data_IF_798733848183
#
_entry.id   IF_798733848183
#
_cell.length_a   1.000
_cell.length_b   1.000
_cell.length_c   1.000
_cell.angle_alpha   90.00
_cell.angle_beta   90.00
_cell.angle_gamma   90.00
#
_symmetry.space_group_name_H-M   'P 1'
#
loop_
_entity.id
_entity.type
_entity.pdbx_description
1 polymer ?
#
# COMPACT_ATOMS: atom_id res chain seq x y z
N UNK A 1 20.29 5.30 4.32
CA UNK A 1 20.91 5.78 6.07
C UNK A 1 21.37 6.85 5.89
N UNK A 2 22.43 7.26 5.15
CA UNK A 2 23.67 8.07 5.65
C UNK A 2 23.01 9.54 4.46
N UNK A 3 22.03 9.56 3.34
CA UNK A 3 21.39 10.80 2.40
C UNK A 3 20.97 11.64 3.48
N UNK A 4 19.79 10.56 4.81
CA UNK A 4 18.89 11.07 5.38
C UNK A 4 19.70 11.46 6.40
N UNK A 5 21.05 11.51 7.11
CA UNK A 5 21.65 12.26 8.24
C UNK A 5 22.30 13.55 7.85
N UNK A 6 22.57 13.72 6.79
CA UNK A 6 23.37 14.78 5.67
C UNK A 6 22.50 15.70 5.61
N UNK A 7 21.35 15.40 5.34
CA UNK A 7 20.42 16.93 5.44
C UNK A 7 19.67 16.78 6.60
N UNK A 8 19.91 16.31 7.97
CA UNK A 8 19.48 17.05 9.36
C UNK A 8 20.27 18.22 9.79
N UNK A 9 21.99 17.61 9.10
CA UNK A 9 23.21 18.62 9.71
C UNK A 9 22.90 19.95 8.57
N UNK A 10 22.06 20.42 7.83
CA UNK A 10 21.79 21.36 6.93
C UNK A 10 20.77 22.15 7.22
N UNK A 11 19.61 21.63 8.20
CA UNK A 11 18.41 22.03 8.38
C UNK A 11 18.61 22.98 9.60
N UNK A 12 18.74 23.83 10.43
CA UNK A 12 18.98 24.15 11.76
C UNK A 12 17.66 23.88 12.40
N UNK A 13 18.27 23.53 13.92
CA UNK A 13 17.35 23.44 14.90
C UNK A 13 15.86 22.60 15.01
N UNK A 14 15.37 23.64 14.49
CA UNK A 14 13.78 23.65 14.73
C UNK A 14 13.17 22.42 13.06
N UNK A 15 14.18 22.20 11.98
CA UNK A 15 13.87 21.84 11.22
C UNK A 15 14.22 19.92 11.57
N UNK A 16 15.13 20.30 12.25
CA UNK A 16 15.39 18.67 12.62
C UNK A 16 14.46 18.10 13.44
N UNK A 17 13.81 18.90 14.74
CA UNK A 17 13.24 18.33 15.02
C UNK A 17 11.55 18.19 14.68
N UNK A 18 11.25 18.62 13.77
CA UNK A 18 9.82 18.57 13.32
C UNK A 18 10.29 17.04 12.34
N UNK A 19 11.29 16.74 11.77
CA UNK A 19 12.00 15.87 10.54
C UNK A 19 11.52 14.48 11.73
N UNK A 20 12.24 15.22 13.04
CA UNK A 20 12.18 13.95 13.92
C UNK A 20 10.67 13.24 14.50
N UNK A 21 9.67 14.73 15.11
CA UNK A 21 8.87 14.04 15.78
C UNK A 21 7.46 13.83 14.03
N UNK A 22 7.88 13.94 13.12
CA UNK A 22 6.93 13.50 11.75
C UNK A 22 7.59 11.68 11.86
N UNK A 23 8.78 11.46 11.95
CA UNK A 23 9.15 9.70 11.85
C UNK A 23 8.38 9.21 13.01
N UNK A 24 8.36 10.15 14.31
CA UNK A 24 7.70 9.19 15.56
C UNK A 24 6.33 9.43 14.85
N UNK A 25 5.92 10.37 14.74
CA UNK A 25 4.54 10.09 14.48
C UNK A 25 3.52 8.71 13.45
N UNK A 26 4.63 8.99 12.48
CA UNK A 26 4.79 7.90 10.97
C UNK A 26 4.93 6.36 11.68
N UNK A 27 5.89 6.21 13.17
CA UNK A 27 5.88 4.92 13.59
C UNK A 27 5.06 4.88 14.06
N UNK A 28 4.64 5.30 15.01
CA UNK A 28 2.99 5.29 16.05
C UNK A 28 2.04 4.46 14.90
N UNK A 29 1.78 5.71 14.02
CA UNK A 29 0.51 5.32 13.42
C UNK A 29 0.93 3.96 12.21
N UNK A 30 2.27 3.84 11.84
CA UNK A 30 2.16 2.34 11.72
C UNK A 30 1.94 1.26 11.98
N UNK A 31 2.48 1.25 13.78
CA UNK A 31 2.00 0.18 14.71
C UNK A 31 0.39 0.23 15.18
N UNK A 32 -0.23 1.43 15.16
CA UNK A 32 -1.59 1.45 14.39
C UNK A 32 -2.32 0.78 13.52
N UNK A 33 -2.08 0.63 13.01
CA UNK A 33 -2.50 0.39 11.16
C UNK A 33 -1.92 -1.15 11.21
N UNK A 34 -1.14 -1.58 11.50
CA UNK A 34 -0.79 -3.27 12.06
C UNK A 34 -2.01 -4.09 13.11
N UNK A 35 -1.92 -2.90 14.27
CA UNK A 35 -2.85 -3.90 14.97
C UNK A 35 -4.08 -3.49 15.02
N UNK A 36 -4.66 -2.71 14.27
CA UNK A 36 -6.00 -2.26 13.81
C UNK A 36 -6.87 -3.73 13.74
N UNK A 37 -8.21 -4.20 14.64
CA UNK A 37 -8.85 -4.99 14.37
C UNK A 37 -9.60 -5.60 13.49
N UNK A 38 -9.96 -4.09 12.80
CA UNK A 38 -11.22 -4.92 11.54
C UNK A 38 -10.90 -3.76 10.41
N UNK A 39 -11.83 -3.94 9.64
CA UNK A 39 -11.78 -3.03 8.29
C UNK A 39 -12.29 -1.62 9.24
N UNK A 40 -13.17 -1.09 9.14
CA UNK A 40 -13.45 -0.10 10.02
C UNK A 40 -12.74 0.61 10.61
N UNK A 41 -11.71 0.12 11.83
CA UNK A 41 -10.84 1.17 12.41
C UNK A 41 -10.05 1.11 11.45
N UNK A 42 -9.47 0.40 10.11
CA UNK A 42 -8.02 0.68 9.59
C UNK A 42 -8.71 2.20 8.71
N UNK A 43 -10.42 1.86 8.10
CA UNK A 43 -10.75 3.03 7.28
C UNK A 43 -10.78 4.34 8.07
N UNK A 44 -11.23 4.15 9.46
CA UNK A 44 -11.32 5.60 10.37
C UNK A 44 -9.84 5.93 10.75
N UNK A 45 -8.78 5.34 10.70
CA UNK A 45 -7.57 6.03 11.12
C UNK A 45 -7.08 6.76 9.97
N UNK A 46 -6.97 5.81 8.61
CA UNK A 46 -7.07 6.57 7.36
C UNK A 46 -7.75 8.35 7.30
N UNK A 47 -8.74 7.91 7.34
CA UNK A 47 -9.81 9.50 7.38
C UNK A 47 -8.85 10.50 8.36
N UNK A 48 -8.80 10.10 9.99
CA UNK A 48 -8.26 10.94 11.08
C UNK A 48 -6.68 11.35 10.97
N UNK A 49 -5.84 10.58 10.20
CA UNK A 49 -4.34 10.62 10.04
C UNK A 49 -3.95 10.83 8.23
N UNK A 50 -4.97 11.37 7.87
CA UNK A 50 -4.48 11.52 5.92
C UNK A 50 -3.37 12.05 5.82
N UNK A 51 -3.10 13.25 6.68
CA UNK A 51 -1.82 14.55 6.57
C UNK A 51 -0.61 13.61 6.46
N UNK A 52 -0.59 12.59 7.83
CA UNK A 52 0.40 11.79 8.26
C UNK A 52 0.68 10.89 6.50
N UNK A 53 -0.39 10.31 6.21
CA UNK A 53 -0.05 9.02 5.04
C UNK A 53 0.00 9.39 4.04
N UNK A 54 -0.74 10.62 3.63
CA UNK A 54 -0.65 11.32 2.57
C UNK A 54 0.82 11.60 2.41
N UNK A 55 1.72 12.46 3.26
CA UNK A 55 3.07 12.89 3.25
C UNK A 55 3.96 11.27 3.46
N UNK A 56 3.87 10.21 3.24
CA UNK A 56 4.62 9.17 3.07
C UNK A 56 4.20 7.90 2.49
N UNK A 57 5.04 7.41 1.24
CA UNK A 57 4.36 6.70 0.24
C UNK A 57 4.39 4.68 0.78
N UNK A 58 5.19 5.04 1.55
CA UNK A 58 5.78 3.59 2.59
C UNK A 58 4.02 3.88 3.54
N UNK A 59 3.65 4.42 4.30
CA UNK A 59 2.62 4.71 5.13
C UNK A 59 1.31 4.08 4.06
N UNK A 60 1.04 4.96 3.51
CA UNK A 60 0.15 4.88 2.21
C UNK A 60 0.02 3.83 1.79
N UNK A 61 0.90 2.93 1.08
CA UNK A 61 0.82 1.14 0.91
C UNK A 61 0.93 0.38 2.26
N UNK A 62 1.18 0.95 3.01
CA UNK A 62 0.50 -0.03 4.57
C UNK A 62 -0.26 0.00 4.95
N UNK A 63 -1.29 1.25 4.67
CA UNK A 63 -2.62 1.46 5.02
C UNK A 63 -3.42 0.99 3.97
N UNK A 64 -3.21 0.58 2.93
CA UNK A 64 -3.79 0.39 1.51
C UNK A 64 -3.60 -1.34 1.96
N UNK A 65 -2.75 -2.13 1.89
CA UNK A 65 -2.58 -3.52 1.96
C UNK A 65 -3.44 -3.49 3.55
N UNK A 66 -3.65 -3.32 4.54
CA UNK A 66 -4.26 -3.61 5.74
C UNK A 66 -6.13 -3.45 5.41
N UNK A 67 -6.31 -2.37 5.11
CA UNK A 67 -7.41 -1.90 4.03
C UNK A 67 -8.30 -3.17 3.47
N UNK A 68 -7.06 -3.11 2.26
CA UNK A 68 -7.63 -4.98 1.23
C UNK A 68 -7.79 -6.57 2.01
N UNK A 69 -6.15 -6.40 2.91
CA UNK A 69 -6.61 -7.68 3.95
C UNK A 69 -7.91 -7.74 4.72
N UNK A 70 -7.99 -6.39 5.27
CA UNK A 70 -9.41 -6.80 6.38
C UNK A 70 -10.85 -6.73 5.46
N UNK A 71 -10.86 -6.01 4.42
CA UNK A 71 -12.28 -5.59 3.67
C UNK A 71 -12.82 -7.32 3.01
N UNK A 72 -11.93 -8.05 2.93
CA UNK A 72 -11.99 -9.14 2.00
C UNK A 72 -11.67 -10.52 2.79
N UNK A 73 -11.51 -10.75 4.45
CA UNK A 73 -11.33 -11.54 5.39
C UNK A 73 -12.71 -11.34 5.93
N UNK A 74 -13.58 -9.97 6.12
CA UNK A 74 -14.45 -10.01 6.96
C UNK A 74 -16.01 -9.63 5.56
N UNK A 75 -15.53 -9.81 4.53
CA UNK A 75 -16.89 -9.45 3.58
C UNK A 75 -17.25 -8.18 3.57
N UNK A 76 -16.88 -7.26 3.58
CA UNK A 76 -17.40 -5.84 3.88
C UNK A 76 -18.41 -5.94 2.66
N UNK A 77 -20.02 -5.52 3.04
CA UNK A 77 -20.93 -5.63 2.14
C UNK A 77 -21.02 -4.22 1.50
N UNK A 78 -21.75 -4.57 0.57
CA UNK A 78 -21.74 -3.06 -0.95
C UNK A 78 -21.21 -1.61 -0.39
N UNK A 79 -21.61 -1.22 0.87
CA UNK A 79 -21.01 0.31 1.25
C UNK A 79 -19.50 0.55 1.78
N UNK A 80 -19.27 -1.04 2.29
CA UNK A 80 -18.18 -1.24 2.73
C UNK A 80 -17.46 -1.51 1.98
N UNK A 81 -17.38 -2.23 0.75
CA UNK A 81 -16.90 -2.34 -0.70
C UNK A 81 -16.59 -1.23 -1.27
N UNK A 82 -17.51 -0.52 -1.47
CA UNK A 82 -17.43 1.42 -1.72
C UNK A 82 -16.44 2.02 -0.79
N UNK A 83 -16.62 2.43 -0.09
CA UNK A 83 -15.26 2.89 1.04
C UNK A 83 -14.34 2.13 0.59
N UNK A 84 -13.67 1.21 0.81
CA UNK A 84 -12.37 0.36 0.21
C UNK A 84 -12.08 0.89 -1.38
N UNK A 85 -13.24 0.74 -1.65
CA UNK A 85 -12.46 1.40 -3.39
C UNK A 85 -12.23 2.46 -3.37
N UNK A 86 -12.66 3.54 -2.80
CA UNK A 86 -12.55 5.18 -2.79
C UNK A 86 -11.37 5.32 -1.77
N UNK A 87 -10.96 4.87 -0.73
CA UNK A 87 -10.23 4.68 0.21
C UNK A 87 -8.91 4.19 -0.60
N UNK A 88 -8.89 3.30 -1.40
CA UNK A 88 -7.98 2.89 -2.11
C UNK A 88 -7.78 3.82 -3.18
N UNK A 89 -8.24 3.93 -4.17
CA UNK A 89 -7.97 5.22 -4.84
C UNK A 89 -7.41 6.16 -4.55
N UNK A 90 -7.78 6.92 -3.51
CA UNK A 90 -6.83 7.72 -2.70
C UNK A 90 -5.66 7.21 -2.04
N UNK A 91 -5.42 6.56 -1.49
CA UNK A 91 -4.10 5.80 -1.04
C UNK A 91 -3.04 5.55 -2.03
N UNK A 92 -3.49 4.98 -2.95
CA UNK A 92 -2.63 4.34 -4.24
C UNK A 92 -2.23 5.94 -5.41
N UNK A 93 -2.98 6.88 -5.25
CA UNK A 93 -2.46 8.38 -5.75
C UNK A 93 -1.04 9.11 -4.85
N UNK A 94 -1.18 8.49 -3.77
CA UNK A 94 0.13 8.81 -2.75
C UNK A 94 0.90 7.91 -2.59
N UNK A 95 0.95 6.56 -2.98
CA UNK A 95 2.16 6.00 -3.15
C UNK A 95 3.00 6.56 -3.90
N UNK A 96 3.03 7.25 -4.75
CA UNK A 96 4.35 7.57 -5.60
C UNK A 96 4.61 6.91 -6.52
N UNK A 97 5.77 7.36 -7.37
CA UNK A 97 6.21 6.06 -8.36
C UNK A 97 6.70 4.79 -7.73
N UNK A 98 6.10 4.06 -8.20
CA UNK A 98 6.03 2.12 -7.91
C UNK A 98 7.28 2.03 -7.93
N UNK A 99 8.13 2.33 -8.87
CA UNK A 99 9.87 2.51 -9.28
C UNK A 99 10.73 2.69 -8.03
N UNK A 100 10.21 3.67 -6.85
CA UNK A 100 10.97 4.20 -6.25
C UNK A 100 10.48 3.37 -4.97
N UNK A 101 9.38 2.66 -4.64
CA UNK A 101 9.03 1.79 -3.92
C UNK A 101 10.17 0.50 -3.23
N UNK A 102 10.29 -0.03 -2.56
CA UNK A 102 11.65 -0.92 -1.93
C UNK A 102 10.16 -2.18 -2.97
N UNK A 103 10.87 -3.63 -3.28
CA UNK A 103 10.47 -4.64 -3.74
C UNK A 103 9.54 -5.17 -3.14
N UNK A 104 9.36 -5.03 -1.67
CA UNK A 104 8.34 -5.46 -0.74
C UNK A 104 6.85 -4.08 -0.77
N UNK A 105 7.37 -3.15 -0.47
CA UNK A 105 6.56 -2.28 -0.66
C UNK A 105 5.55 -1.96 -1.86
N UNK A 106 6.46 -2.40 -3.23
CA UNK A 106 5.48 -3.00 -4.62
C UNK A 106 4.51 -3.75 -4.65
N UNK A 107 5.62 -4.94 -4.10
CA UNK A 107 4.64 -6.15 -4.17
C UNK A 107 3.13 -5.96 -3.41
N UNK A 108 3.31 -5.04 -2.04
CA UNK A 108 2.01 -4.84 -0.87
C UNK A 108 1.33 -4.16 -1.70
N UNK A 109 1.43 -3.42 -2.72
CA UNK A 109 0.87 -2.43 -3.18
C UNK A 109 0.06 -2.73 -4.15
N UNK A 110 0.66 -3.54 -5.02
CA UNK A 110 0.26 -4.02 -6.28
C UNK A 110 -0.85 -5.48 -5.95
N UNK A 111 -0.29 -6.37 -4.93
CA UNK A 111 -1.44 -7.19 -3.96
C UNK A 111 -2.89 -6.35 -3.51
N UNK A 112 -2.72 -5.27 -3.13
CA UNK A 112 -3.64 -4.61 -2.27
C UNK A 112 -4.82 -4.29 -3.16
N UNK A 113 -4.23 -3.84 -4.64
CA UNK A 113 -5.31 -3.21 -5.75
C UNK A 113 -5.62 -4.19 -6.40
N UNK A 114 -4.91 -5.16 -6.68
CA UNK A 114 -5.88 -6.46 -7.15
C UNK A 114 -6.81 -6.66 -6.71
N UNK A 115 -6.52 -7.08 -5.05
CA UNK A 115 -7.26 -7.43 -4.27
C UNK A 115 -8.91 -7.21 -3.98
N UNK A 116 -8.66 -5.52 -4.41
CA UNK A 116 -9.90 -4.61 -4.47
C UNK A 116 -9.98 -4.48 -5.83
N UNK A 117 -10.22 -5.23 -6.42
CA UNK A 117 -10.69 -5.12 -7.88
C UNK A 117 -10.12 -3.97 -8.87
N UNK A 118 -9.12 -3.56 -8.47
CA UNK A 118 -8.47 -1.99 -8.98
C UNK A 118 -7.52 -2.39 -9.88
N UNK A 119 -7.92 -3.09 -10.97
CA UNK A 119 -7.78 -3.11 -12.41
C UNK A 119 -6.53 -2.14 -13.25
N UNK A 120 -7.13 -1.46 -13.09
CA UNK A 120 -6.53 0.18 -13.90
C UNK A 120 -5.17 0.99 -12.76
N UNK A 121 -5.45 0.73 -12.10
CA UNK A 121 -4.49 1.30 -10.75
C UNK A 121 -3.18 -0.28 -10.75
N UNK A 122 -3.75 -1.24 -10.83
CA UNK A 122 -2.55 -2.46 -11.09
C UNK A 122 -1.93 -2.32 -12.29
N UNK A 123 -2.33 -2.14 -13.62
CA UNK A 123 -1.54 -1.98 -15.00
C UNK A 123 -1.03 -0.53 -14.29
N UNK A 124 -0.98 0.31 -14.13
CA UNK A 124 -0.32 1.78 -13.79
C UNK A 124 0.75 1.43 -12.60
N UNK A 125 1.04 0.52 -11.72
CA UNK A 125 1.68 0.33 -10.48
C UNK A 125 2.92 -0.83 -10.74
N UNK A 126 2.20 -1.89 -12.10
CA UNK A 126 2.81 -2.74 -12.90
C UNK A 126 3.28 -3.03 -14.18
N UNK A 127 3.81 -1.63 -14.61
CA UNK A 127 4.55 -1.86 -16.26
C UNK A 127 5.12 -3.33 -16.50
N UNK A 128 4.90 -3.80 -17.73
CA UNK A 128 5.55 -5.29 -17.89
C UNK A 128 7.18 -5.73 -17.52
N UNK A 129 7.94 -4.53 -18.02
CA UNK A 129 8.79 -4.39 -17.86
C UNK A 129 9.52 -4.58 -16.37
N UNK A 130 8.77 -3.68 -15.66
CA UNK A 130 9.20 -4.03 -14.10
C UNK A 130 9.15 -5.16 -13.60
N UNK A 131 8.23 -5.96 -13.44
CA UNK A 131 7.77 -7.54 -12.89
C UNK A 131 9.18 -7.64 -13.31
N UNK A 132 9.73 -7.93 -15.06
CA UNK A 132 10.68 -9.19 -14.98
C UNK A 132 11.61 -8.60 -14.89
N UNK A 133 12.29 -6.73 -14.42
CA UNK A 133 13.30 -6.47 -13.94
C UNK A 133 13.53 -6.65 -12.32
N UNK A 134 12.52 -6.90 -11.39
CA UNK A 134 12.36 -6.69 -10.07
C UNK A 134 12.26 -8.13 -9.39
N UNK A 135 11.39 -9.48 -10.05
CA UNK A 135 11.52 -10.30 -10.07
C UNK A 135 12.31 -11.27 -9.16
N UNK A 136 13.97 -10.51 -9.63
CA UNK A 136 14.83 -11.61 -8.68
C UNK A 136 14.93 -10.66 -7.40
N UNK A 137 14.49 -9.77 -7.48
CA UNK A 137 14.54 -8.64 -5.61
C UNK A 137 13.63 -9.15 -4.95
N UNK A 138 12.49 -9.90 -5.24
CA UNK A 138 11.65 -10.16 -4.43
C UNK A 138 11.73 -11.72 -3.43
N UNK A 139 11.78 -11.39 -2.02
CA UNK A 139 11.22 -12.84 -1.57
C UNK A 139 9.97 -13.54 -2.71
N UNK A 140 10.14 -14.83 -2.01
CA UNK A 140 8.99 -15.90 -2.46
C UNK A 140 8.06 -15.49 -2.61
N UNK A 141 7.31 -14.88 -0.87
CA UNK A 141 6.29 -14.23 -0.83
C UNK A 141 5.73 -13.13 -1.53
N UNK A 142 6.82 -12.31 -2.10
CA UNK A 142 6.65 -10.89 -2.45
C UNK A 142 6.19 -11.29 -3.87
N UNK A 143 6.61 -12.00 -4.63
CA UNK A 143 7.10 -12.86 -6.32
C UNK A 143 5.44 -13.35 -6.59
N UNK A 144 4.90 -14.31 -5.27
CA UNK A 144 3.83 -14.94 -5.48
C UNK A 144 2.37 -14.11 -5.44
N UNK A 145 2.32 -12.75 -4.40
CA UNK A 145 1.46 -11.81 -4.43
C UNK A 145 1.73 -11.60 -5.94
N UNK A 146 2.97 -10.75 -6.22
CA UNK A 146 2.72 -10.06 -7.76
C UNK A 146 2.28 -10.90 -8.96
N UNK A 147 2.92 -12.09 -8.48
CA UNK A 147 2.15 -12.79 -9.44
C UNK A 147 0.49 -13.34 -9.66
N UNK A 148 0.23 -13.88 -8.02
CA UNK A 148 -1.30 -13.89 -8.01
C UNK A 148 -2.01 -12.60 -8.69
N UNK A 149 -1.91 -11.42 -8.25
CA UNK A 149 -2.04 -10.49 -8.65
C UNK A 149 -2.77 -9.75 -10.54
N UNK A 150 -1.18 -10.18 -11.23
CA UNK A 150 -1.24 -10.62 -12.32
C UNK A 150 -2.12 -11.23 -12.91
N UNK A 151 -2.67 -12.38 -12.43
CA UNK A 151 -3.41 -13.50 -12.54
C UNK A 151 -5.15 -13.07 -12.43
N UNK A 152 -4.78 -12.51 -10.92
CA UNK A 152 -6.30 -12.07 -10.32
C UNK A 152 -6.96 -10.74 -11.60
N UNK A 153 -5.95 -9.63 -12.08
CA UNK A 153 -6.26 -8.84 -13.00
C UNK A 153 -7.06 -9.36 -14.36
N UNK A 154 -6.26 -9.85 -14.93
CA UNK A 154 -6.33 -10.96 -16.23
C UNK A 154 -7.71 -11.71 -15.95
N UNK A 155 -8.14 -12.22 -15.33
CA UNK A 155 -9.58 -13.38 -14.83
C UNK A 155 -10.21 -12.47 -14.63
N UNK A 156 -10.29 -11.01 -14.27
CA UNK A 156 -11.49 -10.16 -14.32
C UNK A 156 -11.56 -9.53 -15.67
N UNK A 157 -10.93 -9.13 -16.59
CA UNK A 157 -10.48 -9.31 -18.23
C UNK A 157 -11.35 -10.31 -18.99
N UNK A 158 -11.61 -11.49 -18.50
CA UNK A 158 -11.45 -12.42 -19.08
C UNK A 158 -12.19 -13.89 -18.35
N UNK A 159 -12.99 -13.99 -17.47
CA UNK A 159 -13.50 -15.08 -16.40
C UNK A 159 -12.81 -15.89 -15.97
N UNK A 160 -11.76 -16.07 -14.67
CA UNK A 160 -11.74 -17.20 -13.98
C UNK A 160 -11.08 -16.53 -12.52
N UNK A 161 -11.71 -16.23 -11.57
CA UNK A 161 -11.03 -15.40 -10.12
C UNK A 161 -11.47 -15.93 -8.99
N UNK A 162 -11.47 -17.57 -9.29
CA UNK A 162 -13.13 -18.00 -7.88
C UNK A 162 -11.89 -19.31 -7.55
N UNK A 163 -11.16 -19.36 -8.75
CA UNK A 163 -10.55 -20.82 -8.49
C UNK A 163 -9.01 -20.54 -7.35
N UNK A 164 -9.21 -19.34 -6.99
CA UNK A 164 -7.15 -19.34 -6.26
C UNK A 164 -7.56 -18.67 -4.86
N UNK A 165 -9.00 -18.65 -4.68
CA UNK A 165 -9.30 -17.51 -3.62
C UNK A 165 -9.37 -18.17 -2.41
N UNK A 166 -9.65 -19.50 -2.41
CA UNK A 166 -9.97 -20.43 -0.94
C UNK A 166 -8.37 -20.65 -0.26
#
# INVERSE_FOLDING_TARGET
>A
KMHAALQLSVMGGRGAEQVLAQRARLRHLSRQLHGAPHFAAVASLVDRSWGDIAASPITAVLALHRLAAHAKREGVGRAGAAVATRTAQRLAGHAGDPAQLSPKAWAQLVWALARLSQPAAVAMAMPATTVSRRAAELAPQNLANVLWALAAVRATDGEAVAVLSE
#
